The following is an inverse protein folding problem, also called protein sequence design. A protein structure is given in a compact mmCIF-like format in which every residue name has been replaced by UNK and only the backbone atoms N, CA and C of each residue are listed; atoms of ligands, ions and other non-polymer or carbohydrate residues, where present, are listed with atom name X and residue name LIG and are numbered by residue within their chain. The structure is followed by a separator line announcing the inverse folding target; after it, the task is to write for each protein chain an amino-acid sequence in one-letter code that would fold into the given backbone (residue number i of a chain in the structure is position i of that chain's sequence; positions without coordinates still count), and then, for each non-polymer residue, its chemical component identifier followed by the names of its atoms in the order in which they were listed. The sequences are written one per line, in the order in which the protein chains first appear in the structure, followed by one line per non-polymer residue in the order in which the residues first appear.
data_IF_290780554459
#
_entry.id   IF_290780554459
#
_cell.length_a   1.000
_cell.length_b   1.000
_cell.length_c   1.000
_cell.angle_alpha   90.00
_cell.angle_beta   90.00
_cell.angle_gamma   90.00
#
_symmetry.space_group_name_H-M   'P 1'
#
loop_
_entity.id
_entity.type
_entity.pdbx_description
1 polymer ?
#
# COMPACT_ATOMS: atom_id res chain seq x y z
N UNK A 1 3.69 30.72 -20.46
CA UNK A 1 4.20 29.46 -20.03
C UNK A 1 3.03 28.71 -19.47
N UNK A 2 1.53 28.81 -19.11
CA UNK A 2 0.39 28.15 -18.75
C UNK A 2 0.14 26.85 -20.18
N UNK A 3 0.54 27.48 -21.18
CA UNK A 3 0.14 26.59 -22.67
C UNK A 3 0.77 25.65 -22.88
N UNK A 4 1.78 25.32 -22.63
CA UNK A 4 2.90 24.13 -22.91
C UNK A 4 2.28 22.55 -22.06
N UNK A 5 2.34 23.30 -20.27
CA UNK A 5 1.90 22.20 -19.69
C UNK A 5 0.24 21.88 -20.04
N UNK A 6 -0.34 22.32 -20.53
CA UNK A 6 -2.10 21.60 -21.00
C UNK A 6 -1.58 20.88 -22.39
N UNK A 7 -0.99 20.96 -23.18
CA UNK A 7 -0.79 20.74 -24.23
C UNK A 7 -0.17 19.46 -24.18
N UNK A 8 0.20 19.00 -23.17
CA UNK A 8 1.38 17.96 -22.99
C UNK A 8 0.82 16.64 -22.03
N UNK A 9 -0.02 17.55 -21.06
CA UNK A 9 -1.10 16.80 -20.56
C UNK A 9 -2.52 16.20 -21.51
N UNK A 10 -2.80 16.86 -22.35
CA UNK A 10 -3.85 16.62 -23.67
C UNK A 10 -2.93 15.23 -24.51
N UNK A 11 -2.15 15.78 -25.00
CA UNK A 11 -1.16 14.44 -25.64
C UNK A 11 -0.83 12.89 -24.92
N UNK A 12 -0.38 13.29 -23.49
CA UNK A 12 -0.55 12.39 -22.80
C UNK A 12 -1.96 11.64 -22.45
N UNK A 13 -2.95 11.86 -22.74
CA UNK A 13 -4.23 11.76 -22.21
C UNK A 13 -4.78 11.07 -23.89
N UNK A 14 -4.37 11.52 -24.66
CA UNK A 14 -4.86 11.33 -26.24
C UNK A 14 -3.99 9.27 -26.00
N UNK A 15 -2.57 9.66 -25.78
CA UNK A 15 -1.85 8.33 -26.39
C UNK A 15 -2.50 7.43 -24.85
N UNK A 16 -2.61 7.76 -23.85
CA UNK A 16 -3.23 7.19 -23.15
C UNK A 16 -4.65 5.81 -22.96
N UNK A 17 -5.70 7.12 -23.82
CA UNK A 17 -6.93 6.65 -24.55
C UNK A 17 -6.94 5.74 -25.86
N UNK A 18 -5.70 5.86 -26.50
CA UNK A 18 -5.43 4.62 -28.05
C UNK A 18 -4.64 3.72 -27.40
N UNK A 19 -4.08 3.90 -26.40
CA UNK A 19 -3.12 2.89 -25.85
C UNK A 19 -4.14 1.78 -24.86
N UNK A 20 -5.30 2.51 -24.41
CA UNK A 20 -6.85 2.13 -23.65
C UNK A 20 -7.24 0.74 -24.91
N UNK A 21 -7.34 1.65 -26.04
CA UNK A 21 -7.70 0.76 -26.97
C UNK A 21 -7.05 -0.23 -27.21
N UNK A 22 -5.89 -0.50 -27.72
CA UNK A 22 -5.06 -1.62 -27.65
C UNK A 22 -4.82 -2.84 -26.93
N UNK A 23 -5.44 -2.51 -25.36
CA UNK A 23 -4.97 -3.22 -24.21
C UNK A 23 -6.49 -3.73 -23.73
N UNK A 24 -7.61 -3.60 -24.65
CA UNK A 24 -9.09 -3.83 -24.17
C UNK A 24 -8.61 -5.57 -25.00
N UNK A 25 -9.03 -6.57 -24.09
CA UNK A 25 -9.03 -7.77 -24.53
C UNK A 25 -10.37 -8.44 -25.28
N UNK A 26 -9.80 -8.87 -26.55
CA UNK A 26 -11.24 -8.61 -27.55
C UNK A 26 -11.80 -9.43 -26.69
N UNK A 27 -13.45 -9.41 -26.94
CA UNK A 27 -14.39 -10.35 -26.13
C UNK A 27 -14.65 -9.70 -24.91
N UNK A 28 -14.00 -9.28 -24.14
CA UNK A 28 -14.83 -8.96 -22.87
C UNK A 28 -15.29 -7.50 -22.59
N UNK A 29 -15.87 -7.54 -21.34
CA UNK A 29 -16.90 -5.86 -21.29
C UNK A 29 -16.33 -5.53 -20.10
N UNK A 30 -15.98 -4.38 -20.25
CA UNK A 30 -15.56 -3.88 -18.78
C UNK A 30 -16.30 -2.82 -18.51
N UNK A 31 -17.07 -3.23 -17.56
CA UNK A 31 -17.43 -1.98 -16.37
C UNK A 31 -17.25 -0.67 -15.73
N UNK A 32 -15.98 -0.89 -15.67
CA UNK A 32 -15.03 0.11 -15.51
C UNK A 32 -13.14 -0.47 -16.07
N UNK A 33 -12.85 0.84 -17.14
CA UNK A 33 -11.39 0.51 -16.66
C UNK A 33 -10.78 1.55 -16.68
N UNK A 34 -9.41 1.82 -16.39
CA UNK A 34 -8.75 3.08 -15.43
C UNK A 34 -7.39 2.81 -15.79
N UNK A 35 -6.62 3.70 -15.87
CA UNK A 35 -5.11 3.60 -15.55
C UNK A 35 -4.22 3.55 -14.29
N UNK A 36 -3.29 2.48 -13.93
CA UNK A 36 -2.60 2.61 -12.74
C UNK A 36 -1.41 3.30 -13.05
N UNK A 37 -0.78 2.47 -13.90
CA UNK A 37 0.65 2.77 -14.39
C UNK A 37 0.80 3.57 -15.75
N UNK A 38 0.07 4.37 -16.01
CA UNK A 38 -0.11 4.84 -17.87
C UNK A 38 1.08 4.92 -18.16
N UNK A 39 1.86 4.66 -19.10
CA UNK A 39 0.70 4.59 -20.28
C UNK A 39 0.66 2.55 -20.12
N UNK A 40 1.59 1.69 -19.03
CA UNK A 40 1.83 0.47 -19.08
C UNK A 40 0.94 -0.19 -18.31
N UNK A 41 -0.09 -0.20 -17.30
CA UNK A 41 -0.73 -0.87 -16.54
C UNK A 41 -2.20 -0.11 -16.29
N UNK A 42 -2.97 -1.04 -16.60
CA UNK A 42 -4.27 -0.97 -16.63
C UNK A 42 -5.57 -1.63 -15.63
N UNK A 43 -6.07 -1.24 -14.98
CA UNK A 43 -7.33 -2.32 -14.38
C UNK A 43 -8.62 -2.22 -15.17
N UNK A 44 -9.20 -3.32 -15.37
CA UNK A 44 -10.33 -3.17 -16.02
C UNK A 44 -11.52 -4.13 -15.11
N UNK A 45 -12.17 -3.80 -14.11
CA UNK A 45 -13.50 -4.49 -13.98
C UNK A 45 -14.12 -4.86 -14.75
N UNK A 46 -13.75 -6.45 -15.02
CA UNK A 46 -14.92 -7.53 -16.25
C UNK A 46 -16.21 -7.65 -15.98
N UNK A 47 -17.03 -7.62 -16.30
CA UNK A 47 -18.34 -8.32 -16.43
C UNK A 47 -18.59 -9.75 -16.83
N UNK A 48 -18.12 -10.77 -16.18
CA UNK A 48 -18.68 -12.13 -16.87
C UNK A 48 -19.92 -12.57 -18.20
N UNK A 49 -20.09 -12.33 -18.96
CA UNK A 49 -21.26 -12.30 -19.98
C UNK A 49 -22.34 -13.36 -19.50
N UNK A 50 -21.80 -14.36 -18.81
CA UNK A 50 -22.73 -15.62 -18.95
C UNK A 50 -23.34 -15.38 -17.41
N UNK A 51 -22.25 -15.09 -16.48
CA UNK A 51 -23.01 -15.34 -15.26
C UNK A 51 -23.01 -14.02 -14.50
N UNK A 52 -22.86 -12.79 -14.90
CA UNK A 52 -22.74 -11.50 -14.44
C UNK A 52 -21.85 -11.08 -13.59
N UNK A 53 -21.30 -12.05 -13.05
CA UNK A 53 -19.87 -12.23 -12.35
C UNK A 53 -18.71 -10.97 -12.46
N UNK A 54 -18.43 -10.30 -11.43
CA UNK A 54 -17.01 -9.46 -11.56
C UNK A 54 -15.63 -10.17 -11.39
N UNK A 55 -15.13 -9.75 -12.55
CA UNK A 55 -13.34 -10.11 -12.19
C UNK A 55 -12.63 -8.51 -12.44
N UNK A 56 -11.52 -8.93 -11.52
CA UNK A 56 -10.73 -7.75 -11.19
C UNK A 56 -9.58 -8.16 -12.33
N UNK A 57 -9.31 -7.29 -13.60
CA UNK A 57 -8.30 -7.49 -14.76
C UNK A 57 -7.27 -6.58 -14.46
N UNK A 58 -6.04 -7.56 -14.52
CA UNK A 58 -4.85 -6.68 -14.60
C UNK A 58 -4.69 -6.35 -16.02
N UNK A 59 -4.61 -5.29 -16.66
CA UNK A 59 -4.40 -5.15 -18.13
C UNK A 59 -2.47 -4.92 -18.24
N UNK A 60 -1.30 -5.36 -18.63
CA UNK A 60 0.16 -4.97 -19.03
C UNK A 60 0.57 -5.07 -19.98
N UNK A 61 0.89 -4.42 -21.08
CA UNK A 61 1.64 -4.76 -22.23
C UNK A 61 2.49 -6.35 -22.55
N UNK A 62 1.63 -6.90 -23.74
CA UNK A 62 2.41 -8.14 -23.99
C UNK A 62 3.47 -7.86 -24.64
N UNK A 63 4.67 -8.77 -24.15
CA UNK A 63 5.61 -8.88 -24.98
C UNK A 63 5.78 -10.18 -25.90
N UNK A 64 6.79 -9.63 -27.02
CA UNK A 64 6.48 -10.89 -27.93
C UNK A 64 7.89 -11.86 -27.41
N UNK A 65 8.18 -13.14 -27.88
CA UNK A 65 9.18 -14.31 -27.41
C UNK A 65 10.76 -13.14 -27.49
N UNK A 66 10.77 -12.21 -28.65
CA UNK A 66 12.04 -11.82 -28.59
C UNK A 66 12.35 -10.95 -27.48
N UNK A 67 10.80 -10.11 -27.32
CA UNK A 67 11.52 -8.84 -25.79
C UNK A 67 11.67 -9.86 -24.44
N UNK A 68 11.00 -10.95 -24.20
CA UNK A 68 11.26 -11.66 -23.59
C UNK A 68 12.43 -12.21 -23.29
N UNK A 69 13.24 -12.98 -24.29
CA UNK A 69 14.30 -13.01 -24.38
C UNK A 69 15.17 -11.94 -24.31
N UNK A 70 15.34 -10.58 -24.80
CA UNK A 70 16.20 -9.48 -24.51
C UNK A 70 15.75 -8.61 -22.71
N UNK A 71 14.25 -8.88 -22.21
CA UNK A 71 14.23 -9.14 -21.16
C UNK A 71 15.33 -9.97 -20.02
N UNK A 72 15.14 -11.09 -20.47
CA UNK A 72 15.94 -12.07 -19.28
C UNK A 72 17.46 -12.02 -19.46
N UNK A 73 17.89 -11.17 -20.46
CA UNK A 73 19.27 -11.10 -21.13
C UNK A 73 19.64 -10.10 -20.28
N UNK A 74 18.54 -8.69 -19.90
CA UNK A 74 19.37 -7.76 -19.70
C UNK A 74 19.11 -7.83 -17.93
N UNK A 75 18.21 -8.46 -17.39
CA UNK A 75 18.20 -8.99 -16.08
C UNK A 75 19.61 -9.83 -15.54
N UNK A 76 19.64 -10.73 -16.69
CA UNK A 76 20.87 -11.81 -16.26
C UNK A 76 22.23 -11.03 -15.95
N UNK A 77 22.29 -9.60 -16.61
CA UNK A 77 23.37 -9.24 -17.11
C UNK A 77 23.13 -8.25 -15.53
N UNK A 78 22.45 -7.41 -15.33
CA UNK A 78 22.00 -6.50 -14.43
C UNK A 78 22.38 -7.17 -12.75
N UNK A 79 21.98 -8.71 -12.83
CA UNK A 79 22.60 -9.42 -11.84
C UNK A 79 23.66 -9.35 -11.54
N UNK A 80 24.19 -9.71 -12.52
CA UNK A 80 25.80 -10.37 -12.89
C UNK A 80 27.01 -9.19 -12.24
N UNK A 81 26.73 -7.73 -13.10
CA UNK A 81 27.51 -6.68 -12.88
C UNK A 81 27.38 -6.10 -11.62
N UNK A 82 25.49 -6.09 -10.46
CA UNK A 82 26.21 -5.65 -9.39
C UNK A 82 26.04 -6.45 -7.97
N UNK A 83 26.27 -8.44 -8.65
CA UNK A 83 26.46 -9.04 -7.54
C UNK A 83 25.10 -8.79 -6.76
N UNK A 84 24.85 -10.16 -5.77
CA UNK A 84 24.06 -10.29 -5.05
C UNK A 84 23.68 -8.77 -4.58
N UNK A 85 23.72 -7.63 -4.54
CA UNK A 85 23.03 -6.26 -4.22
C UNK A 85 22.24 -5.69 -4.63
N UNK A 86 21.70 -6.48 -5.77
CA UNK A 86 20.54 -5.41 -7.17
C UNK A 86 19.35 -5.98 -5.66
N UNK A 87 18.80 -7.26 -5.63
CA UNK A 87 17.67 -7.74 -4.46
C UNK A 87 18.23 -6.91 -3.12
N UNK A 88 18.67 -6.87 -2.45
CA UNK A 88 18.89 -6.05 -1.50
C UNK A 88 19.31 -4.73 -1.30
N UNK A 89 19.53 -3.47 -2.44
CA UNK A 89 19.50 -2.09 -2.60
C UNK A 89 17.98 -2.10 -2.83
N UNK A 90 17.14 -1.37 -1.06
CA UNK A 90 15.93 -1.03 -1.17
C UNK A 90 16.27 0.48 -1.44
N UNK A 91 17.11 0.97 -1.73
CA UNK A 91 17.44 2.77 -2.24
C UNK A 91 18.02 3.01 -4.11
N UNK A 92 17.27 2.28 -4.34
CA UNK A 92 17.91 2.18 -6.10
C UNK A 92 16.09 3.27 -6.70
N UNK A 93 16.82 4.30 -7.41
CA UNK A 93 15.53 5.09 -7.58
C UNK A 93 15.25 4.38 -9.15
N UNK A 94 14.17 4.96 -10.12
CA UNK A 94 13.51 4.41 -11.50
C UNK A 94 14.75 4.76 -12.37
N UNK A 95 15.39 6.37 -11.83
CA UNK A 95 16.07 6.78 -12.73
C UNK A 95 17.38 6.26 -12.86
N UNK A 96 17.63 5.58 -11.43
CA UNK A 96 19.33 5.23 -11.77
C UNK A 96 18.91 3.87 -12.09
N UNK A 97 18.12 3.14 -12.10
CA UNK A 97 17.93 1.78 -12.58
C UNK A 97 17.84 2.20 -14.24
N UNK A 98 17.26 2.72 -15.13
CA UNK A 98 16.82 3.23 -16.30
C UNK A 98 18.09 3.34 -16.89
N UNK A 99 19.20 4.27 -16.30
CA UNK A 99 20.59 4.64 -16.43
C UNK A 99 21.47 3.75 -16.81
N UNK A 100 21.24 2.55 -15.75
CA UNK A 100 21.68 1.08 -15.42
C UNK A 100 21.53 0.40 -17.08
N UNK A 101 20.08 0.45 -17.29
CA UNK A 101 19.36 -0.49 -18.47
C UNK A 101 20.07 -0.17 -19.72
N UNK A 102 20.21 1.29 -19.87
CA UNK A 102 20.66 1.73 -21.12
C UNK A 102 22.06 1.41 -20.87
N UNK A 103 23.10 1.94 -20.49
CA UNK A 103 24.09 1.23 -20.09
C UNK A 103 24.32 0.01 -20.61
N UNK A 104 23.67 -1.24 -19.53
CA UNK A 104 23.80 -2.35 -20.37
C UNK A 104 23.87 -2.83 -21.57
N UNK A 105 22.39 -2.18 -22.22
CA UNK A 105 21.77 -2.41 -23.68
C UNK A 105 23.01 -1.71 -24.22
N UNK A 106 23.65 -0.72 -24.34
CA UNK A 106 24.72 -0.36 -25.02
C UNK A 106 26.23 -0.86 -25.35
N UNK A 107 26.52 -1.52 -24.07
CA UNK A 107 27.90 -1.73 -23.29
C UNK A 107 27.73 -3.45 -24.22
N UNK A 108 26.73 -3.78 -24.56
CA UNK A 108 26.42 -5.33 -24.64
C UNK A 108 25.90 -5.92 -25.94
N UNK A 109 25.32 -3.99 -26.53
CA UNK A 109 24.98 -3.82 -28.25
C UNK A 109 23.71 -4.85 -28.28
N UNK A 110 22.99 -4.78 -27.21
CA UNK A 110 21.90 -5.58 -27.31
C UNK A 110 20.36 -4.94 -28.39
N UNK A 111 19.72 -5.44 -29.32
CA UNK A 111 19.04 -5.12 -30.45
C UNK A 111 17.68 -4.56 -30.07
N UNK A 112 17.71 -3.47 -28.53
CA UNK A 112 16.01 -3.04 -28.38
C UNK A 112 16.70 -2.10 -29.08
N UNK A 113 15.14 -2.29 -29.65
CA UNK A 113 14.23 -1.01 -30.59
C UNK A 113 13.68 0.24 -29.15
N UNK A 114 13.62 1.60 -29.91
CA UNK A 114 13.25 2.51 -28.44
C UNK A 114 11.69 2.30 -27.99
N UNK A 115 10.91 1.59 -28.95
CA UNK A 115 9.34 0.98 -28.94
C UNK A 115 9.65 0.10 -27.57
N UNK A 116 10.22 -1.17 -27.99
CA UNK A 116 10.73 -2.06 -26.78
C UNK A 116 11.03 -1.80 -26.04
N UNK A 117 11.75 -0.81 -25.90
CA UNK A 117 12.64 0.03 -24.51
C UNK A 117 11.95 0.08 -23.56
N UNK A 118 10.42 0.67 -23.73
CA UNK A 118 9.53 1.17 -22.73
C UNK A 118 8.77 0.36 -21.80
N UNK A 119 8.12 -0.91 -22.67
CA UNK A 119 7.82 -2.30 -22.11
C UNK A 119 8.74 -2.80 -21.22
N UNK A 120 9.84 -3.37 -21.86
CA UNK A 120 10.72 -3.86 -21.01
C UNK A 120 11.18 -3.38 -19.80
N UNK A 121 11.62 -2.18 -19.93
CA UNK A 121 12.38 -1.02 -18.67
C UNK A 121 10.13 -0.99 -17.67
N UNK A 122 9.65 -1.39 -18.18
CA UNK A 122 8.23 -1.20 -17.30
C UNK A 122 8.43 -2.87 -16.28
N UNK A 123 8.38 -3.74 -17.46
CA UNK A 123 8.66 -5.21 -16.61
C UNK A 123 9.73 -5.27 -15.80
N UNK A 124 11.33 -4.72 -16.12
CA UNK A 124 12.18 -5.17 -15.20
C UNK A 124 12.18 -3.66 -13.63
N UNK A 125 11.64 -2.77 -14.23
CA UNK A 125 11.25 -1.89 -12.89
C UNK A 125 10.16 -2.31 -11.68
N UNK A 126 8.97 -2.78 -12.63
CA UNK A 126 8.10 -3.57 -12.11
C UNK A 126 8.51 -4.82 -11.46
N UNK A 127 9.43 -5.55 -11.23
CA UNK A 127 9.94 -7.21 -11.04
C UNK A 127 10.80 -6.72 -9.94
N UNK A 128 11.91 -5.47 -10.18
CA UNK A 128 13.32 -5.22 -9.52
C UNK A 128 12.79 -4.39 -8.26
N UNK A 129 11.88 -3.60 -8.41
CA UNK A 129 11.72 -2.12 -7.36
C UNK A 129 10.25 -2.43 -7.58
N UNK A 130 9.10 -2.77 -8.11
CA UNK A 130 8.04 -3.59 -7.50
C UNK A 130 7.66 -4.35 -7.03
N UNK A 131 6.89 -5.02 -6.98
CA UNK A 131 5.80 -5.89 -6.42
C UNK A 131 5.81 -7.27 -7.66
N UNK A 132 6.65 -7.14 -8.56
CA UNK A 132 6.17 -7.96 -9.71
C UNK A 132 4.64 -7.97 -10.44
N UNK A 133 4.26 -8.92 -10.77
CA UNK A 133 2.47 -9.38 -11.19
C UNK A 133 1.85 -8.70 -9.83
N UNK A 134 2.19 -8.14 -8.58
CA UNK A 134 0.97 -7.66 -7.99
C UNK A 134 1.34 -6.46 -8.25
N UNK A 135 2.35 -5.50 -8.47
CA UNK A 135 2.69 -4.25 -8.68
C UNK A 135 1.37 -3.41 -8.99
N UNK A 136 0.97 -3.37 -10.55
CA UNK A 136 -0.48 -2.62 -10.68
C UNK A 136 -1.51 -3.00 -9.58
N UNK A 137 -1.82 -4.20 -8.70
CA UNK A 137 -2.56 -4.30 -7.71
C UNK A 137 -2.04 -2.77 -6.44
N UNK A 138 -1.26 -3.31 -6.31
CA UNK A 138 -0.42 -2.17 -4.92
C UNK A 138 -0.63 -1.23 -5.27
N UNK A 139 -0.47 -0.80 -6.49
CA UNK A 139 -0.72 0.69 -6.81
C UNK A 139 -2.10 1.18 -7.17
N UNK A 140 -2.66 0.80 -7.76
CA UNK A 140 -4.37 0.66 -7.44
C UNK A 140 -5.03 1.40 -5.83
N UNK A 141 -5.56 2.81 -5.85
CA UNK A 141 -6.22 3.09 -4.81
C UNK A 141 -7.23 2.99 -4.65
N UNK A 142 -7.89 2.34 -5.41
CA UNK A 142 -9.09 1.46 -4.61
C UNK A 142 -9.30 0.30 -4.40
N UNK A 143 -7.94 -0.39 -4.27
CA UNK A 143 -7.83 -1.89 -3.41
C UNK A 143 -7.63 -1.58 -2.00
N UNK A 144 -8.10 -2.29 -1.51
CA UNK A 144 -8.24 -2.07 0.33
C UNK A 144 -6.95 -3.30 1.16
N UNK A 145 -7.80 -4.84 0.39
CA UNK A 145 -6.67 -5.91 0.95
C UNK A 145 -7.01 -6.91 -0.52
N UNK A 146 -5.68 -7.49 -0.09
CA UNK A 146 -5.20 -8.31 -1.29
C UNK A 146 -4.60 -9.69 -0.80
N UNK A 147 -5.20 -10.93 -0.97
CA UNK A 147 -5.22 -12.05 -0.49
C UNK A 147 -4.57 -13.46 -1.82
N UNK A 148 -4.00 -13.69 -1.41
CA UNK A 148 -3.15 -14.96 -1.86
C UNK A 148 -3.32 -15.90 -1.31
N UNK A 149 -4.40 -17.42 -1.63
CA UNK A 149 -4.68 -18.30 -0.78
C UNK A 149 -3.84 -19.33 -1.20
N UNK A 150 -2.67 -19.35 -1.83
CA UNK A 150 -1.98 -20.28 -2.79
C UNK A 150 -1.84 -20.71 -4.21
N UNK A 151 -1.11 -21.80 -4.63
CA UNK A 151 -0.61 -21.86 -5.82
C UNK A 151 -1.93 -22.19 -6.96
N UNK A 152 -1.56 -21.82 -7.81
CA UNK A 152 -3.06 -22.09 -9.07
C UNK A 152 -4.43 -21.67 -8.53
N UNK A 153 -4.21 -20.46 -7.92
CA UNK A 153 -5.83 -20.03 -6.89
C UNK A 153 -5.81 -18.06 -7.75
N UNK A 154 -6.28 -17.87 -8.42
CA UNK A 154 -6.21 -16.19 -8.25
C UNK A 154 -5.89 -15.53 -7.17
N UNK A 155 -5.74 -14.67 -7.12
CA UNK A 155 -5.23 -14.24 -6.64
C UNK A 155 -6.98 -12.94 -5.98
N UNK A 156 -7.22 -12.89 -5.13
CA UNK A 156 -8.26 -12.04 -4.24
C UNK A 156 -7.92 -10.88 -4.30
N UNK A 157 -9.17 -10.09 -4.24
CA UNK A 157 -8.55 -8.16 -4.27
C UNK A 157 -10.29 -7.98 -3.44
N UNK A 158 -10.15 -6.93 -2.62
CA UNK A 158 -10.98 -6.56 -1.97
C UNK A 158 -11.30 -4.99 -2.55
N UNK A 159 -11.92 -4.40 -3.20
CA UNK A 159 -12.26 -3.46 -4.19
C UNK A 159 -13.05 -2.36 -3.43
N UNK A 160 -12.78 -0.92 -2.76
CA UNK A 160 -13.39 -0.37 -2.87
C UNK A 160 -15.18 -0.15 -2.40
N UNK A 161 -15.34 -0.18 -4.40
CA UNK A 161 -16.46 -0.17 -4.64
C UNK A 161 -17.09 -1.37 -4.96
N UNK A 162 -16.33 -2.31 -5.39
CA UNK A 162 -17.16 -4.09 -5.44
C UNK A 162 -17.16 -5.03 -4.85
N UNK A 163 -15.92 -4.82 -3.80
CA UNK A 163 -16.21 -5.68 -2.87
C UNK A 163 -15.11 -6.95 -3.09
N UNK A 164 -15.00 -8.14 -2.70
CA UNK A 164 -14.28 -9.20 -2.99
C UNK A 164 -14.48 -9.53 -4.34
N UNK A 165 -13.45 -9.64 -5.23
CA UNK A 165 -13.38 -10.12 -6.19
C UNK A 165 -11.84 -11.02 -6.72
N UNK A 166 -12.12 -11.86 -7.51
CA UNK A 166 -10.91 -12.71 -8.35
C UNK A 166 -10.30 -11.82 -9.13
N UNK A 167 -8.98 -12.31 -9.20
CA UNK A 167 -7.96 -11.24 -10.25
C UNK A 167 -7.50 -12.15 -11.44
N UNK A 168 -7.01 -12.16 -12.34
CA UNK A 168 -6.37 -12.65 -13.98
C UNK A 168 -4.98 -13.05 -13.09
N UNK A 169 -4.31 -12.51 -12.26
CA UNK A 169 -2.70 -13.03 -11.36
C UNK A 169 -3.49 -14.26 -10.72
N UNK A 170 -1.99 -15.14 -10.90
CA UNK A 170 -1.99 -15.91 -9.83
C UNK A 170 -0.49 -16.02 -9.70
N UNK A 171 -0.06 -17.36 -9.24
CA UNK A 171 1.30 -17.67 -8.63
C UNK A 171 1.20 -19.49 -9.43
N UNK A 172 1.59 -19.79 -10.81
CA UNK A 172 1.82 -21.33 -11.12
C UNK A 172 2.67 -22.05 -10.56
N UNK A 173 3.59 -21.75 -9.47
CA UNK A 173 4.28 -22.75 -8.78
C UNK A 173 4.46 -22.48 -7.57
N UNK A 174 4.56 -23.53 -6.93
CA UNK A 174 5.13 -23.25 -5.24
C UNK A 174 6.47 -22.93 -5.48
N UNK A 175 7.72 -22.65 -6.03
CA UNK A 175 9.02 -21.89 -5.50
C UNK A 175 8.57 -20.46 -6.18
N UNK A 176 7.84 -20.20 -7.29
CA UNK A 176 7.65 -18.72 -7.59
C UNK A 176 6.99 -17.87 -6.39
N UNK A 177 6.09 -18.55 -5.66
CA UNK A 177 5.29 -17.91 -4.83
C UNK A 177 6.44 -18.08 -3.16
N UNK A 178 7.07 -18.96 -2.93
CA UNK A 178 7.86 -18.97 -1.83
C UNK A 178 8.58 -17.61 -2.09
N UNK A 179 9.71 -17.46 -3.21
CA UNK A 179 10.34 -16.64 -3.67
C UNK A 179 9.64 -15.20 -3.45
N UNK A 180 8.66 -15.14 -3.80
CA UNK A 180 7.84 -13.95 -3.98
C UNK A 180 7.21 -13.48 -2.05
N UNK A 181 7.09 -14.41 -1.19
CA UNK A 181 6.50 -14.35 0.05
C UNK A 181 8.11 -14.17 0.67
N UNK A 182 9.12 -15.03 0.71
CA UNK A 182 10.37 -14.26 0.83
C UNK A 182 10.94 -12.94 0.62
N UNK A 183 10.75 -12.57 -0.55
CA UNK A 183 10.98 -11.04 -0.89
C UNK A 183 9.71 -10.21 -0.08
N UNK A 184 8.89 -10.27 0.09
CA UNK A 184 7.93 -9.31 0.83
C UNK A 184 8.59 -9.23 2.06
N UNK A 185 8.74 -10.47 2.93
CA UNK A 185 9.29 -10.28 4.29
C UNK A 185 9.98 -9.88 4.36
N UNK A 186 11.39 -9.82 3.41
CA UNK A 186 12.63 -8.52 3.28
C UNK A 186 12.20 -6.87 3.44
N UNK A 187 11.17 -6.64 2.40
CA UNK A 187 10.94 -5.69 1.92
C UNK A 187 10.53 -4.83 3.89
N UNK A 188 9.49 -6.09 4.25
CA UNK A 188 9.48 -6.21 5.26
C UNK A 188 10.02 -5.66 6.66
N UNK A 189 11.37 -5.70 5.86
CA UNK A 189 12.18 -5.98 7.43
C UNK A 189 11.87 -7.24 8.33
N UNK A 190 11.37 -8.16 8.32
CA UNK A 190 11.66 -9.47 8.45
C UNK A 190 12.10 -10.81 7.85
N UNK A 191 12.13 -12.04 8.46
CA UNK A 191 12.94 -13.27 8.13
C UNK A 191 12.16 -14.27 8.26
N UNK A 192 11.17 -14.94 7.00
CA UNK A 192 10.35 -16.16 6.87
C UNK A 192 11.33 -17.05 7.26
N UNK A 193 10.64 -18.36 7.52
CA UNK A 193 12.03 -19.61 7.32
C UNK A 193 11.13 -20.82 7.95
N UNK A 194 11.45 -22.21 7.48
CA UNK A 194 10.51 -22.96 8.29
C UNK A 194 10.74 -22.92 9.66
N UNK A 195 11.09 -22.99 10.09
CA UNK A 195 10.96 -22.68 11.77
C UNK A 195 10.61 -21.36 12.39
N UNK A 196 10.05 -20.23 11.37
CA UNK A 196 8.97 -19.75 11.62
C UNK A 196 8.52 -18.76 10.64
N UNK A 197 7.32 -19.94 10.25
CA UNK A 197 6.33 -19.82 9.09
C UNK A 197 5.81 -18.96 9.33
N UNK A 198 5.44 -18.15 9.91
CA UNK A 198 4.22 -16.92 9.93
C UNK A 198 5.55 -15.91 10.57
N UNK A 199 4.86 -14.85 9.71
CA UNK A 199 5.33 -13.54 9.94
C UNK A 199 4.62 -12.65 9.61
N UNK A 200 4.41 -11.86 10.34
CA UNK A 200 3.51 -10.52 10.21
C UNK A 200 4.65 -9.10 10.02
N UNK A 201 4.68 -8.17 9.21
CA UNK A 201 5.02 -6.81 9.25
C UNK A 201 4.64 -5.76 8.54
N UNK A 202 5.20 -4.57 8.48
CA UNK A 202 4.64 -3.59 6.98
C UNK A 202 5.53 -3.40 5.99
N UNK A 203 5.01 -3.15 4.97
CA UNK A 203 5.80 -2.85 3.83
C UNK A 203 6.34 -1.29 3.98
N UNK A 204 7.55 -0.97 2.99
CA UNK A 204 7.93 0.22 3.16
C UNK A 204 6.60 1.32 3.10
N UNK A 205 5.91 1.26 2.47
CA UNK A 205 4.64 2.43 2.42
C UNK A 205 3.54 1.86 3.16
N UNK A 206 3.70 1.53 4.28
CA UNK A 206 3.15 1.18 5.57
C UNK A 206 2.09 0.37 5.28
N UNK A 207 1.99 -0.79 4.09
CA UNK A 207 0.96 -1.40 4.36
C UNK A 207 0.92 -3.01 5.34
N UNK A 208 0.47 -3.02 5.87
CA UNK A 208 0.22 -4.42 6.67
C UNK A 208 0.14 -5.86 6.08
N UNK A 209 1.72 -6.57 6.42
CA UNK A 209 1.23 -8.10 6.06
C UNK A 209 1.10 -8.68 6.66
N UNK A 210 0.67 -10.23 6.14
CA UNK A 210 0.39 -11.51 7.02
C UNK A 210 1.08 -12.73 6.16
N UNK A 211 2.44 -13.44 6.28
CA UNK A 211 2.94 -14.10 5.40
C UNK A 211 3.02 -15.56 6.03
N UNK A 212 2.17 -16.82 5.17
CA UNK A 212 2.79 -17.89 5.91
C UNK A 212 3.35 -19.05 4.74
N UNK A 213 4.14 -19.72 5.19
CA UNK A 213 4.59 -20.91 4.49
C UNK A 213 3.95 -21.69 4.53
N UNK A 214 4.06 -22.67 3.24
CA UNK A 214 3.45 -23.92 3.14
C UNK A 214 3.33 -25.06 4.43
N UNK A 215 4.42 -25.02 5.23
CA UNK A 215 4.49 -25.83 6.45
C UNK A 215 3.31 -25.88 7.25
N UNK A 216 2.45 -24.33 7.49
CA UNK A 216 1.36 -24.25 7.91
C UNK A 216 -0.01 -24.03 7.30
N UNK A 217 -0.04 -24.19 5.84
CA UNK A 217 -0.94 -23.67 4.86
C UNK A 217 -0.95 -24.78 3.80
N UNK A 218 -1.88 -26.03 4.02
CA UNK A 218 -1.84 -27.21 3.10
C UNK A 218 -2.37 -26.83 1.79
N UNK A 219 -2.63 -25.52 1.24
CA UNK A 219 -2.94 -25.03 -0.14
C UNK A 219 -1.62 -24.55 -0.82
N UNK A 220 -0.25 -24.63 -0.34
CA UNK A 220 0.63 -24.00 -0.22
C UNK A 220 0.79 -22.46 0.56
N UNK A 221 2.16 -22.08 0.28
CA UNK A 221 2.07 -20.82 0.84
C UNK A 221 1.37 -19.46 0.79
N UNK A 222 1.18 -18.70 1.78
CA UNK A 222 0.39 -17.51 1.28
C UNK A 222 0.36 -16.60 2.13
N UNK A 223 -0.02 -15.14 1.41
CA UNK A 223 -0.30 -14.06 1.56
C UNK A 223 -1.22 -13.14 1.88
N UNK A 224 -1.36 -12.38 3.08
CA UNK A 224 -2.58 -11.21 3.01
C UNK A 224 -1.60 -10.13 3.06
N UNK A 225 -2.25 -8.62 1.97
CA UNK A 225 -1.46 -7.41 2.43
C UNK A 225 -2.81 -6.30 2.69
N UNK A 226 -3.04 -5.87 3.83
CA UNK A 226 -3.81 -4.99 3.60
C UNK A 226 -3.32 -3.14 3.45
N UNK A 227 -3.52 -2.62 2.67
CA UNK A 227 -3.87 -1.02 2.32
C UNK A 227 -3.97 -0.22 2.88
N UNK A 228 -3.41 0.65 2.52
CA UNK A 228 -4.12 2.31 3.46
C UNK A 228 -4.70 2.69 2.26
N UNK A 229 -5.39 3.81 2.67
CA UNK A 229 -5.45 4.76 1.37
C UNK A 229 -4.42 5.51 1.76
N UNK A 230 -4.13 6.29 0.50
CA UNK A 230 -2.96 7.31 0.48
C UNK A 230 -3.74 8.53 0.99
N UNK A 231 -4.80 9.02 0.55
CA UNK A 231 -5.41 10.08 1.40
C UNK A 231 -6.85 9.81 2.26
N UNK A 232 -6.47 10.30 3.16
CA UNK A 232 -7.59 9.77 4.77
C UNK A 232 -8.86 10.32 3.74
N UNK A 233 -10.06 9.91 4.14
CA UNK A 233 -11.34 11.02 4.46
C UNK A 233 -11.37 11.81 5.23
N UNK A 234 -11.86 13.02 4.61
CA UNK A 234 -12.01 14.24 5.35
C UNK A 234 -13.28 14.52 5.86
N UNK A 235 -12.82 15.18 6.61
CA UNK A 235 -14.62 15.69 7.67
C UNK A 235 -15.73 15.99 6.31
N UNK A 236 -15.33 16.73 5.40
CA UNK A 236 -16.43 17.14 3.97
C UNK A 236 -16.99 15.96 3.52
N UNK A 237 -15.62 14.73 3.23
CA UNK A 237 -15.95 13.39 2.61
C UNK A 237 -17.13 13.23 3.51
N UNK A 238 -16.95 12.99 4.47
CA UNK A 238 -18.11 12.06 5.85
C UNK A 238 -19.00 12.73 5.70
N UNK A 239 -19.47 14.13 5.18
CA UNK A 239 -20.58 15.05 5.52
C UNK A 239 -21.28 14.56 4.18
N UNK A 240 -20.71 14.62 3.05
CA UNK A 240 -20.79 13.94 2.00
C UNK A 240 -21.85 12.58 1.18
N UNK A 241 -20.79 11.63 2.19
CA UNK A 241 -21.34 10.38 1.57
C UNK A 241 -22.27 10.30 3.39
N UNK A 242 -22.85 11.10 4.05
CA UNK A 242 -23.60 11.08 5.06
C UNK A 242 -23.48 10.10 6.22
N UNK A 243 -22.34 10.38 6.59
CA UNK A 243 -22.11 9.45 7.81
C UNK A 243 -22.14 10.39 9.04
N UNK A 244 -21.87 11.53 8.59
CA UNK A 244 -22.09 12.75 9.54
C UNK A 244 -23.04 13.76 9.08
N UNK A 245 -23.78 14.34 10.28
CA UNK A 245 -24.58 15.87 9.60
C UNK A 245 -23.47 17.15 9.74
N UNK A 246 -23.55 18.09 9.05
CA UNK A 246 -22.85 19.48 9.41
C UNK A 246 -22.76 19.63 10.41
N UNK A 247 -23.98 19.57 11.26
CA UNK A 247 -24.22 19.95 12.85
C UNK A 247 -23.16 19.28 14.02
N UNK A 248 -23.39 18.05 13.39
CA UNK A 248 -22.22 17.13 14.44
C UNK A 248 -20.96 17.30 14.09
N UNK A 249 -20.51 17.50 12.73
CA UNK A 249 -18.98 18.20 12.06
C UNK A 249 -18.53 19.66 13.21
N UNK A 250 -20.07 20.25 12.95
CA UNK A 250 -19.73 21.91 13.98
C UNK A 250 -18.94 21.67 15.08
N UNK A 251 -19.90 20.56 15.83
CA UNK A 251 -19.93 20.20 17.26
C UNK A 251 -18.96 19.55 17.60
N UNK A 252 -18.05 18.52 16.78
CA UNK A 252 -17.05 18.03 16.83
C UNK A 252 -15.57 18.96 16.68
N UNK A 253 -15.61 19.86 15.90
CA UNK A 253 -14.81 21.12 15.80
C UNK A 253 -14.92 21.95 17.34
N UNK A 254 -15.86 21.88 17.68
CA UNK A 254 -16.01 22.41 19.24
C UNK A 254 -15.46 22.15 20.13
N UNK A 255 -15.87 20.87 20.35
CA UNK A 255 -15.16 19.97 21.02
C UNK A 255 -13.45 19.68 21.21
N UNK A 256 -13.03 19.59 20.18
CA UNK A 256 -11.45 19.24 19.51
C UNK A 256 -11.32 20.54 19.87
N UNK A 257 -11.49 21.70 19.83
CA UNK A 257 -10.60 23.28 20.29
C UNK A 257 -10.77 23.39 21.54
N UNK A 258 -11.80 22.76 22.19
CA UNK A 258 -12.08 23.51 23.68
C UNK A 258 -12.04 22.41 24.80
N UNK A 259 -12.40 21.47 24.47
CA UNK A 259 -12.38 19.78 25.30
C UNK A 259 -11.47 19.15 25.52
N UNK A 260 -10.71 19.26 24.31
CA UNK A 260 -9.48 18.14 23.63
C UNK A 260 -9.43 17.19 23.89
N UNK A 261 -10.54 15.95 24.09
CA UNK A 261 -10.99 15.21 24.08
C UNK A 261 -12.40 14.42 23.78
N UNK A 262 -11.80 13.38 23.10
CA UNK A 262 -12.69 12.53 22.15
C UNK A 262 -12.89 10.89 22.27
N UNK A 263 -13.42 9.82 22.07
CA UNK A 263 -13.43 8.86 21.88
C UNK A 263 -13.85 8.24 20.71
N UNK A 264 -13.94 7.38 20.28
CA UNK A 264 -14.93 6.65 18.93
C UNK A 264 -14.67 5.41 18.99
N UNK A 265 -16.00 4.96 19.44
CA UNK A 265 -16.63 3.48 19.81
C UNK A 265 -17.46 3.09 18.25
N UNK A 266 -17.05 1.55 18.69
CA UNK A 266 -17.52 0.87 17.13
C UNK A 266 -16.68 -0.17 17.18
N UNK A 267 -17.95 -1.74 16.28
CA UNK A 267 -17.16 -2.74 15.89
C UNK A 267 -15.91 -2.52 15.10
N UNK A 268 -15.10 -3.34 15.21
CA UNK A 268 -14.41 -4.06 14.17
C UNK A 268 -15.14 -3.24 12.79
N UNK A 269 -14.07 -2.47 11.86
CA UNK A 269 -14.51 -2.11 10.12
C UNK A 269 -15.63 -1.40 10.06
N UNK A 270 -16.23 -0.70 11.56
CA UNK A 270 -17.36 0.46 11.50
C UNK A 270 -16.99 1.96 10.94
N UNK A 271 -15.21 2.13 11.03
CA UNK A 271 -14.99 3.33 10.85
C UNK A 271 -14.41 4.29 11.51
N UNK A 272 -14.56 4.03 13.09
CA UNK A 272 -13.36 4.35 13.69
C UNK A 272 -12.27 5.34 13.71
N UNK A 273 -11.16 4.87 12.76
CA UNK A 273 -10.15 4.95 12.83
C UNK A 273 -10.57 6.53 11.63
N UNK A 274 -11.32 6.18 10.56
CA UNK A 274 -11.40 7.03 9.90
C UNK A 274 -12.17 8.51 10.42
N UNK A 275 -12.97 8.27 11.37
CA UNK A 275 -13.79 9.31 11.85
C UNK A 275 -12.77 10.34 12.60
N UNK A 276 -12.08 9.23 13.79
CA UNK A 276 -10.83 9.94 14.40
C UNK A 276 -10.02 10.58 13.78
N UNK A 277 -9.16 9.87 12.02
CA UNK A 277 -8.72 11.27 11.30
C UNK A 277 -9.02 12.27 10.73
N UNK A 278 -10.54 12.39 10.54
CA UNK A 278 -11.46 13.21 9.94
C UNK A 278 -11.25 14.02 11.01
N UNK A 279 -11.42 13.70 12.45
CA UNK A 279 -12.23 14.87 13.53
C UNK A 279 -10.72 15.76 14.26
N UNK A 280 -9.54 14.81 13.95
CA UNK A 280 -8.12 15.33 14.33
C UNK A 280 -7.88 16.37 13.17
N UNK A 281 -8.49 16.27 11.87
CA UNK A 281 -8.14 17.87 11.24
C UNK A 281 -8.09 19.14 12.12
N UNK A 282 -9.32 19.02 13.08
CA UNK A 282 -9.70 20.12 13.68
C UNK A 282 -9.07 20.50 15.20
N UNK A 283 -7.90 19.92 14.84
CA UNK A 283 -6.80 20.22 16.02
C UNK A 283 -6.20 21.71 15.50
N UNK A 284 -5.28 22.70 16.16
CA UNK A 284 -4.95 24.03 15.21
C UNK A 284 -3.66 23.05 15.03
N UNK A 285 -3.39 24.21 13.76
CA UNK A 285 -2.55 23.61 12.45
C UNK A 285 -0.74 24.15 14.03
N UNK A 286 -0.91 24.77 15.10
CA UNK A 286 0.23 24.89 15.85
C UNK A 286 0.80 23.62 16.83
N UNK A 287 -0.88 23.37 17.37
CA UNK A 287 -0.27 22.16 18.20
C UNK A 287 0.60 21.22 18.18
N UNK A 288 1.33 20.70 19.46
CA UNK A 288 1.94 19.41 18.90
C UNK A 288 1.34 18.24 19.70
N UNK A 289 1.55 17.64 18.35
CA UNK A 289 0.51 16.10 18.52
C UNK A 289 1.69 15.20 18.70
N UNK A 290 1.22 13.95 19.12
CA UNK A 290 1.89 12.69 19.65
C UNK A 290 0.95 12.24 18.95
N UNK A 291 0.88 10.77 17.83
CA UNK A 291 0.37 9.65 17.88
C UNK A 291 0.82 8.69 17.57
N UNK A 292 0.42 7.48 18.81
CA UNK A 292 0.79 6.16 19.00
C UNK A 292 -0.36 5.22 18.80
N UNK A 293 0.45 4.21 18.34
CA UNK A 293 -0.36 3.28 17.07
C UNK A 293 0.37 1.73 16.65
N UNK A 294 -0.38 0.85 17.06
CA UNK A 294 0.57 -0.03 16.57
C UNK A 294 1.00 -0.87 15.38
N UNK A 295 -0.22 0.24 14.31
CA UNK A 295 0.33 0.48 12.96
C UNK A 295 -0.27 1.70 12.48
N UNK A 296 0.81 2.41 11.80
CA UNK A 296 0.45 3.44 11.39
C UNK A 296 -0.68 4.18 10.44
N UNK A 297 -1.53 4.58 10.65
CA UNK A 297 -3.20 4.20 10.04
C UNK A 297 -3.37 5.89 10.22
N UNK A 298 -2.95 6.92 11.16
CA UNK A 298 -3.75 8.26 10.77
C UNK A 298 -2.63 9.06 10.08
N UNK A 299 -3.18 9.92 9.13
CA UNK A 299 -2.20 11.01 8.44
C UNK A 299 -3.01 12.06 8.47
N UNK A 300 -2.05 12.81 9.36
CA UNK A 300 -2.50 14.27 10.10
C UNK A 300 -2.07 15.38 9.10
N UNK A 301 -2.18 16.57 8.34
CA UNK A 301 -1.62 17.34 7.96
C UNK A 301 -0.48 18.25 9.12
N UNK A 302 -0.44 18.00 9.88
CA UNK A 302 0.07 19.10 11.04
C UNK A 302 1.62 19.14 11.08
N UNK A 303 2.22 19.95 11.20
CA UNK A 303 4.08 19.97 10.98
C UNK A 303 4.34 19.76 12.17
N UNK A 304 4.22 20.05 13.37
CA UNK A 304 4.16 19.50 14.70
C UNK A 304 3.89 18.37 15.22
N UNK A 305 3.76 17.21 14.22
CA UNK A 305 3.36 16.11 14.90
C UNK A 305 4.87 14.96 14.95
N UNK A 306 4.43 14.07 15.87
CA UNK A 306 5.37 13.06 16.48
C UNK A 306 4.85 11.80 15.81
N UNK A 307 4.74 10.85 15.10
CA UNK A 307 4.19 9.59 14.98
C UNK A 307 4.62 8.49 15.41
N UNK A 308 4.53 8.24 16.29
CA UNK A 308 5.06 6.45 17.21
C UNK A 308 4.10 5.33 17.04
N UNK A 309 5.12 4.27 16.97
CA UNK A 309 4.58 3.13 16.49
C UNK A 309 5.05 1.61 17.11
N UNK A 310 4.38 0.95 17.72
CA UNK A 310 4.48 -0.37 18.67
C UNK A 310 5.97 -0.70 17.94
N UNK A 311 6.60 -1.68 18.63
CA UNK A 311 7.59 -2.77 18.64
C UNK A 311 7.59 -3.67 18.96
N UNK A 312 7.14 -4.82 18.09
CA UNK A 312 6.88 -5.92 18.58
C UNK A 312 8.30 -7.09 18.67
N UNK A 313 8.66 -7.63 19.84
CA UNK A 313 10.33 -8.36 20.09
C UNK A 313 10.03 -9.53 19.52
N UNK A 314 10.20 -9.82 17.83
CA UNK A 314 10.02 -11.38 17.65
C UNK A 314 11.63 -11.94 17.58
N UNK A 315 12.58 -11.45 17.58
CA UNK A 315 13.71 -11.66 17.50
C UNK A 315 14.68 -11.90 19.05
N UNK A 316 15.67 -12.63 19.45
CA UNK A 316 16.43 -12.49 20.46
C UNK A 316 17.24 -11.60 20.53
N UNK A 317 17.12 -10.64 21.83
CA UNK A 317 17.88 -9.25 22.12
C UNK A 317 17.57 -7.90 21.71
N UNK A 318 16.11 -7.98 20.93
CA UNK A 318 15.31 -6.87 20.41
C UNK A 318 14.19 -6.45 21.66
N UNK A 319 14.39 -5.69 22.34
CA UNK A 319 13.09 -5.09 22.99
C UNK A 319 12.10 -4.75 22.53
N UNK A 320 10.98 -5.11 23.22
CA UNK A 320 9.47 -4.66 23.18
C UNK A 320 9.04 -3.46 23.43
N UNK A 321 8.53 -2.66 22.36
CA UNK A 321 8.00 -1.36 22.85
C UNK A 321 6.65 -1.70 22.86
N UNK A 322 5.62 -1.55 23.64
CA UNK A 322 4.49 -1.45 23.54
C UNK A 322 3.59 -0.07 23.81
N UNK A 323 2.16 -0.07 23.22
CA UNK A 323 1.68 1.27 23.34
C UNK A 323 1.91 1.89 25.06
N UNK A 324 1.52 1.17 25.76
CA UNK A 324 2.34 1.78 27.25
C UNK A 324 3.82 2.38 27.53
N UNK A 325 4.21 1.77 26.72
CA UNK A 325 5.75 2.47 26.79
C UNK A 325 5.81 3.60 26.10
N UNK A 326 4.97 3.49 24.83
CA UNK A 326 5.42 5.14 23.88
C UNK A 326 4.18 6.08 24.66
N UNK A 327 3.23 5.70 25.02
CA UNK A 327 2.56 7.07 25.63
C UNK A 327 3.04 7.51 27.09
N UNK A 328 3.70 6.16 27.77
CA UNK A 328 4.91 7.20 28.38
C UNK A 328 5.72 7.93 28.54
N UNK A 329 6.35 7.76 27.44
CA UNK A 329 7.27 8.25 26.55
C UNK A 329 6.74 9.76 26.19
N UNK A 330 6.16 9.58 25.34
CA UNK A 330 5.41 10.67 24.89
C UNK A 330 5.08 11.93 26.07
N UNK A 331 4.35 11.67 26.89
CA UNK A 331 4.01 12.59 28.30
C UNK A 331 5.51 13.56 28.33
N UNK A 332 6.41 12.85 28.47
CA UNK A 332 7.80 13.64 28.80
C UNK A 332 7.85 14.65 27.30
N UNK A 333 7.30 14.39 26.34
CA UNK A 333 7.61 15.35 25.48
C UNK A 333 6.50 16.47 25.31
N UNK A 334 5.65 16.78 25.95
CA UNK A 334 4.62 18.07 26.68
C UNK A 334 3.88 18.06 25.02
N UNK A 335 3.33 16.97 24.69
CA UNK A 335 2.52 17.42 23.80
C UNK A 335 1.03 17.90 23.70
N UNK A 336 0.35 18.89 23.04
CA UNK A 336 -0.68 19.45 23.26
C UNK A 336 -1.79 18.24 23.18
N UNK A 337 -1.67 17.57 21.91
CA UNK A 337 -2.46 16.04 21.71
C UNK A 337 -2.20 15.04 21.96
N UNK A 338 -2.30 13.82 22.56
CA UNK A 338 -1.87 12.59 22.37
C UNK A 338 -3.28 12.26 21.83
N UNK A 339 -2.78 11.01 20.36
CA UNK A 339 -3.68 10.34 19.93
C UNK A 339 -3.49 8.93 20.07
N UNK A 340 -4.52 8.17 20.44
CA UNK A 340 -4.15 6.66 20.69
C UNK A 340 -5.05 5.59 19.56
N UNK A 341 -4.73 5.32 18.51
CA UNK A 341 -4.71 4.49 17.45
C UNK A 341 -6.29 3.83 18.11
N UNK A 342 -6.04 2.89 18.84
CA UNK A 342 -6.96 2.02 19.58
C UNK A 342 -6.62 1.39 20.80
N UNK A 343 -7.70 1.59 21.98
CA UNK A 343 -6.95 1.23 22.89
C UNK A 343 -7.82 -0.23 23.50
N UNK A 344 -7.25 -1.32 23.83
CA UNK A 344 -7.35 -2.55 24.07
C UNK A 344 -6.87 -2.69 25.76
N UNK A 345 -5.96 -2.21 26.30
CA UNK A 345 -5.28 -2.77 27.46
C UNK A 345 -4.89 -1.44 28.80
N UNK A 346 -3.68 -2.20 29.09
CA UNK A 346 -3.31 -1.16 30.06
C UNK A 346 -2.89 0.65 29.85
N UNK A 347 -2.57 0.32 28.14
CA UNK A 347 -2.53 2.05 27.99
C UNK A 347 -3.98 3.13 28.35
N UNK A 348 -4.85 2.70 28.60
CA UNK A 348 -5.99 2.89 28.80
C UNK A 348 -5.82 3.54 29.95
N UNK A 349 -5.33 3.14 31.09
CA UNK A 349 -4.46 4.17 32.33
C UNK A 349 -3.86 5.19 32.55
N UNK A 350 -3.31 5.03 31.34
CA UNK A 350 -1.95 6.03 31.28
C UNK A 350 -2.92 6.94 30.37
N UNK A 351 -3.63 7.05 29.20
CA UNK A 351 -3.95 7.39 28.60
C UNK A 351 -5.16 8.99 29.02
N UNK A 352 -6.17 8.53 29.98
CA UNK A 352 -7.02 8.77 30.91
C UNK A 352 -6.76 9.60 32.23
N UNK A 353 -5.10 9.12 32.79
CA UNK A 353 -3.78 9.85 33.42
C UNK A 353 -3.62 10.91 32.46
N UNK A 354 -3.51 11.07 31.38
CA UNK A 354 -2.54 12.27 30.29
C UNK A 354 -3.85 13.53 30.58
N UNK A 355 -5.02 12.88 29.98
CA UNK A 355 -6.05 13.65 30.41
C UNK A 355 -6.65 14.57 31.58
N UNK A 356 -6.62 13.76 32.51
CA UNK A 356 -6.65 14.22 34.02
C UNK A 356 -5.85 15.30 33.93
N UNK A 357 -4.02 15.72 33.96
CA UNK A 357 -3.20 16.37 33.87
C UNK A 357 -3.18 17.77 33.00
N UNK A 358 -4.35 17.63 32.15
CA UNK A 358 -4.89 18.62 30.94
C UNK A 358 -4.46 18.18 29.48
N UNK A 359 -3.80 17.42 29.01
CA UNK A 359 -3.61 17.13 28.13
C UNK A 359 -4.56 16.44 27.22
N UNK A 360 -4.90 16.96 25.80
CA UNK A 360 -6.08 16.37 25.00
C UNK A 360 -5.74 15.18 24.69
N UNK A 361 -6.67 14.46 24.51
CA UNK A 361 -6.74 12.92 24.00
C UNK A 361 -7.91 12.25 23.06
N UNK A 362 -7.52 11.93 22.47
CA UNK A 362 -8.39 11.42 21.28
C UNK A 362 -8.11 9.46 21.11
N UNK A 363 -8.76 9.01 20.74
CA UNK A 363 -8.88 8.17 20.61
C UNK A 363 -10.06 6.89 20.25
N UNK A 364 -9.64 5.64 19.38
CA UNK A 364 -10.85 4.45 19.71
C UNK A 364 -10.89 3.46 20.27
N UNK A 365 -11.95 2.56 20.88
CA UNK A 365 -12.10 1.42 21.08
C UNK A 365 -12.90 0.66 20.28
#
# INVERSE_FOLDING_TARGET
MKLWGRRKREEEGDKAAVIAEELVVPGKRYRQLYPVIPPYAYIGIEVDPATGSLRYEVIEPRLSEEEVKMLNEIVDILRFEAGEDIDKVTKITSEYLEEKVRKVIKRYKLPVSKESFGKIFYFINRDLLGYGKLDPIMRDPNVEDISCDGVKIPIYVFHTRFESMPTNVMFDTPEELDSFIRRLAYKASQQITVARPIVEGSLPEGFRIHLTLSEVSRRGSTFTIRKYRPEPFTIVDLIDYGTISPEIAAYFWLLIENVRSSMMAGPTASGKTTMLNAVATFIRPEAKIVTIEETPELRLPHENWIPMVTRPAFQPGVQEVSLFDLLKSALRQRPDYIIVGEIRGEEAYTFFQALAVGHGGLCTI
#
